data_IF_800885375368
#
_entry.id   IF_800885375368
#
_cell.length_a   1.000
_cell.length_b   1.000
_cell.length_c   1.000
_cell.angle_alpha   90.00
_cell.angle_beta   90.00
_cell.angle_gamma   90.00
#
_symmetry.space_group_name_H-M   'P 1'
#
loop_
_entity.id
_entity.type
_entity.pdbx_description
1 polymer ?
#
# COMPACT_ATOMS: atom_id res chain seq x y z
N UNK A 1 -2.94 -0.46 12.36
CA UNK A 1 -3.21 -0.79 10.78
C UNK A 1 -4.84 -1.58 10.17
N UNK A 2 -4.05 -3.06 10.10
CA UNK A 2 -5.50 -3.67 9.82
C UNK A 2 -6.31 -3.37 10.68
N UNK A 3 -6.35 -3.76 11.72
CA UNK A 3 -7.65 -3.50 13.07
C UNK A 3 -8.19 -2.07 13.01
N UNK A 4 -7.93 -1.11 12.06
CA UNK A 4 -8.18 0.22 12.47
C UNK A 4 -8.06 1.23 13.49
N UNK A 5 -7.32 0.52 14.14
CA UNK A 5 -6.92 1.54 15.63
C UNK A 5 -6.37 3.06 14.80
N UNK A 6 -6.27 4.02 15.60
CA UNK A 6 -5.38 5.23 15.78
C UNK A 6 -5.21 6.05 16.58
N UNK A 7 -4.58 5.34 17.51
CA UNK A 7 -3.35 5.74 18.79
C UNK A 7 -2.55 6.40 18.93
N UNK A 8 -1.76 6.28 18.01
CA UNK A 8 -0.41 7.16 17.37
C UNK A 8 -0.20 7.60 16.52
N UNK A 9 0.89 8.97 16.41
CA UNK A 9 0.69 9.45 14.74
C UNK A 9 0.70 8.43 13.96
N UNK A 10 1.62 7.65 13.70
CA UNK A 10 1.43 7.14 12.30
C UNK A 10 0.44 5.94 12.11
N UNK A 11 -0.54 5.27 12.82
CA UNK A 11 -1.86 4.90 12.91
C UNK A 11 -3.19 5.94 12.15
N UNK A 12 -2.53 7.18 12.24
CA UNK A 12 -3.64 8.29 12.30
C UNK A 12 -3.19 8.77 10.63
N UNK A 13 -2.07 8.60 10.30
CA UNK A 13 -1.24 9.12 9.15
C UNK A 13 -1.82 7.52 8.00
N UNK A 14 -1.99 6.36 8.64
CA UNK A 14 -2.36 5.24 7.39
C UNK A 14 -4.17 5.39 7.75
N UNK A 15 -4.80 5.79 9.18
CA UNK A 15 -6.11 5.41 8.98
C UNK A 15 -6.71 6.71 8.08
N UNK A 16 -5.96 8.17 7.55
CA UNK A 16 -6.13 8.93 7.11
C UNK A 16 -6.17 9.07 5.26
N UNK A 17 -5.16 7.88 5.00
CA UNK A 17 -4.41 7.61 3.91
C UNK A 17 -5.20 7.06 2.62
N UNK A 18 -5.17 7.79 1.55
CA UNK A 18 -5.81 8.01 0.53
C UNK A 18 -5.34 6.85 -0.22
N UNK A 19 -5.41 5.68 -0.14
CA UNK A 19 -5.23 4.76 -1.23
C UNK A 19 -5.09 4.53 -2.40
N UNK A 20 -6.83 5.50 -3.12
CA UNK A 20 -6.64 5.64 -4.54
C UNK A 20 -6.09 7.00 -5.40
N UNK A 21 -4.99 7.20 -4.34
CA UNK A 21 -4.68 8.69 -4.90
C UNK A 21 -2.61 8.76 -4.82
N UNK A 22 -2.86 7.80 -3.72
CA UNK A 22 -0.93 7.69 -3.23
C UNK A 22 -0.88 6.08 -2.84
N UNK A 23 0.32 5.39 -3.32
CA UNK A 23 0.75 4.28 -2.90
C UNK A 23 0.91 3.96 -1.18
N UNK A 24 0.13 3.55 -0.70
CA UNK A 24 0.99 2.63 0.72
C UNK A 24 2.16 1.43 0.56
N UNK A 25 3.50 1.72 0.80
CA UNK A 25 4.28 0.64 0.91
C UNK A 25 4.90 0.18 2.48
N UNK A 26 4.47 -1.39 2.37
CA UNK A 26 5.36 -1.46 4.29
C UNK A 26 5.93 -2.96 3.89
N UNK A 27 7.53 -2.84 4.53
CA UNK A 27 8.01 -3.78 4.59
C UNK A 27 8.36 -4.13 5.87
N UNK A 28 7.87 -5.19 6.62
CA UNK A 28 7.93 -5.53 7.54
C UNK A 28 8.82 -6.61 8.00
N UNK A 29 9.64 -6.24 9.09
CA UNK A 29 10.44 -6.48 10.36
C UNK A 29 10.08 -6.96 11.86
N UNK A 30 10.04 -8.27 11.80
CA UNK A 30 9.58 -9.24 12.81
C UNK A 30 10.71 -10.32 13.06
N UNK A 31 10.56 -10.93 14.23
CA UNK A 31 11.14 -12.19 14.45
C UNK A 31 10.38 -13.60 13.52
N UNK A 32 11.17 -14.43 12.99
CA UNK A 32 10.16 -15.78 12.51
C UNK A 32 9.10 -15.98 12.96
N UNK A 33 9.12 -16.49 14.38
CA UNK A 33 8.07 -17.09 15.10
C UNK A 33 6.79 -16.03 14.90
N UNK A 34 7.21 -14.77 15.13
CA UNK A 34 6.10 -13.60 14.52
C UNK A 34 5.61 -13.87 13.06
N UNK A 35 6.75 -13.86 12.31
CA UNK A 35 6.38 -13.97 10.99
C UNK A 35 5.24 -14.71 10.89
N UNK A 36 5.35 -16.56 10.99
CA UNK A 36 5.02 -17.69 11.04
C UNK A 36 3.34 -18.07 11.46
N UNK A 37 3.06 -16.80 12.58
CA UNK A 37 1.85 -16.71 13.54
C UNK A 37 0.26 -16.19 12.79
N UNK A 38 -0.78 -16.91 12.40
CA UNK A 38 -1.57 -16.82 12.17
C UNK A 38 -2.31 -15.52 12.20
N UNK A 39 -2.11 -15.34 12.87
CA UNK A 39 -2.46 -13.78 12.99
C UNK A 39 -1.76 -12.84 12.12
N UNK A 40 -0.27 -12.91 11.67
CA UNK A 40 0.38 -12.23 11.34
C UNK A 40 0.08 -12.17 9.72
N UNK A 41 -0.07 -13.22 9.10
CA UNK A 41 -0.97 -14.35 7.93
C UNK A 41 -1.68 -12.87 7.70
N UNK A 42 -3.08 -13.32 8.29
CA UNK A 42 -4.13 -12.23 8.50
C UNK A 42 -4.02 -10.94 8.48
N UNK A 43 -3.55 -10.43 9.60
CA UNK A 43 -3.19 -8.87 9.11
C UNK A 43 -2.67 -8.36 7.78
N UNK A 44 -1.27 -8.97 7.49
CA UNK A 44 -0.76 -8.84 6.00
C UNK A 44 -1.38 -8.81 4.33
N UNK A 45 -2.75 -9.64 4.70
CA UNK A 45 -3.35 -10.13 4.08
C UNK A 45 -4.38 -9.17 3.89
N UNK A 46 -5.18 -8.52 4.95
CA UNK A 46 -5.86 -7.62 5.43
C UNK A 46 -5.64 -6.13 4.71
N UNK A 47 -4.28 -6.00 4.81
CA UNK A 47 -3.93 -4.67 4.41
C UNK A 47 -3.38 -4.82 3.04
N UNK A 48 -2.68 -5.66 2.50
CA UNK A 48 -2.70 -5.95 1.07
C UNK A 48 -4.31 -5.36 0.22
N UNK A 49 -5.09 -6.05 0.98
CA UNK A 49 -6.83 -5.87 0.20
C UNK A 49 -7.24 -4.77 0.27
N UNK A 50 -6.54 -3.75 1.09
CA UNK A 50 -6.77 -2.26 1.02
C UNK A 50 -6.20 -1.70 0.47
N UNK A 51 -5.11 -2.36 0.13
CA UNK A 51 -4.47 -1.71 -1.52
C UNK A 51 -2.51 -1.43 -1.00
N UNK A 52 -2.15 -1.48 0.09
CA UNK A 52 -1.07 -1.37 0.21
C UNK A 52 -0.33 -3.07 -0.08
N UNK A 53 1.06 -2.03 -0.80
CA UNK A 53 2.37 -2.97 -1.29
C UNK A 53 3.03 -3.67 -0.26
N UNK A 54 3.16 -4.61 0.46
CA UNK A 54 3.75 -5.72 1.21
C UNK A 54 4.80 -5.86 0.16
N UNK A 55 6.12 -5.44 0.97
CA UNK A 55 7.36 -6.48 0.28
C UNK A 55 8.04 -6.97 1.14
N UNK A 56 7.77 -8.23 0.69
CA UNK A 56 8.62 -9.54 1.65
C UNK A 56 9.63 -9.96 2.50
N UNK A 57 9.55 -10.13 3.39
CA UNK A 57 10.70 -9.98 4.42
C UNK A 57 12.11 -11.05 3.59
N UNK A 58 13.39 -11.30 4.46
CA UNK A 58 14.11 -11.68 3.77
C UNK A 58 14.48 -13.01 4.71
N UNK A 59 15.07 -13.44 4.44
CA UNK A 59 16.12 -14.79 5.39
C UNK A 59 16.86 -14.17 5.75
N UNK A 60 17.53 -14.04 7.06
CA UNK A 60 18.38 -13.28 7.13
C UNK A 60 18.91 -13.86 8.63
N UNK A 61 20.29 -13.70 9.32
CA UNK A 61 20.80 -13.97 11.13
C UNK A 61 19.88 -12.88 11.43
N UNK A 62 18.30 -13.21 12.15
CA UNK A 62 18.10 -12.29 13.26
C UNK A 62 19.33 -12.11 14.36
N UNK A 63 18.79 -11.08 14.64
CA UNK A 63 19.34 -10.49 16.35
C UNK A 63 19.23 -11.57 17.47
N UNK A 64 18.52 -12.99 17.74
CA UNK A 64 18.53 -13.88 18.52
C UNK A 64 19.71 -15.01 18.00
N UNK A 65 20.38 -14.64 16.81
CA UNK A 65 21.45 -15.43 16.11
C UNK A 65 21.15 -16.60 15.12
N UNK A 66 19.67 -16.84 15.24
CA UNK A 66 19.07 -17.88 14.54
C UNK A 66 18.91 -17.11 12.95
N UNK A 67 18.88 -18.28 11.56
CA UNK A 67 18.49 -18.10 10.59
C UNK A 67 17.29 -18.16 10.42
N UNK A 68 16.49 -17.53 9.61
CA UNK A 68 15.22 -17.22 9.33
C UNK A 68 14.46 -16.25 8.94
N UNK A 69 13.70 -16.25 8.38
CA UNK A 69 12.38 -15.18 7.23
C UNK A 69 11.91 -14.06 8.78
N UNK A 70 11.91 -12.78 8.29
CA UNK A 70 10.95 -11.99 8.96
C UNK A 70 12.52 -10.83 8.98
N UNK A 71 13.58 -10.72 8.76
CA UNK A 71 14.17 -9.23 8.30
C UNK A 71 13.47 -8.60 7.23
N UNK A 72 13.72 -7.40 7.76
CA UNK A 72 13.15 -6.36 6.32
C UNK A 72 14.18 -6.61 5.32
N UNK A 73 13.39 -6.19 4.08
CA UNK A 73 14.35 -5.97 2.64
C UNK A 73 15.35 -4.94 3.06
N UNK A 74 16.10 -4.96 1.69
CA UNK A 74 17.35 -4.48 2.36
C UNK A 74 16.75 -2.29 1.86
N UNK A 75 17.69 -1.59 2.68
CA UNK A 75 17.13 -0.54 2.22
C UNK A 75 17.27 0.01 0.93
N UNK A 76 17.42 -0.07 0.00
CA UNK A 76 17.48 -0.05 -1.30
C UNK A 76 16.72 -0.81 -1.99
N UNK A 77 16.46 -2.23 -1.65
CA UNK A 77 15.19 -2.43 -2.50
C UNK A 77 13.86 -2.11 -1.88
N UNK A 78 13.51 -1.40 -0.49
CA UNK A 78 12.43 -0.41 -0.11
C UNK A 78 12.35 0.76 -0.69
N UNK A 79 13.56 1.27 -0.76
CA UNK A 79 13.86 2.11 -1.67
C UNK A 79 13.12 2.41 -3.72
N UNK A 80 13.75 0.97 -4.16
CA UNK A 80 13.17 1.16 -5.68
C UNK A 80 11.58 1.07 -5.71
N UNK A 81 11.41 -0.26 -4.74
CA UNK A 81 9.76 -0.75 -4.46
C UNK A 81 8.88 0.98 -4.47
N UNK A 82 9.56 1.59 -3.37
CA UNK A 82 8.83 3.07 -2.98
C UNK A 82 8.36 3.50 -4.18
N UNK A 83 9.75 3.95 -5.37
CA UNK A 83 9.70 4.67 -6.32
C UNK A 83 8.76 4.46 -7.20
N UNK A 84 9.15 2.92 -7.60
CA UNK A 84 8.35 2.00 -8.97
C UNK A 84 6.66 2.38 -8.37
N UNK A 85 6.24 2.13 -7.21
CA UNK A 85 5.00 2.22 -6.72
C UNK A 85 4.32 3.68 -6.83
N UNK A 86 5.03 4.67 -6.33
CA UNK A 86 4.72 6.14 -6.36
C UNK A 86 4.81 6.16 -8.39
N UNK A 87 5.60 6.16 -9.15
CA UNK A 87 5.74 5.81 -10.74
C UNK A 87 4.06 5.34 -11.50
N UNK A 88 3.76 4.93 -10.62
CA UNK A 88 2.90 4.07 -11.36
C UNK A 88 1.12 4.86 -10.92
N UNK A 89 1.17 6.09 -10.16
CA UNK A 89 0.37 6.57 -9.75
C UNK A 89 -0.12 7.54 -10.50
N UNK A 90 -1.13 7.85 -11.10
CA UNK A 90 -1.57 9.27 -11.94
C UNK A 90 -1.06 10.51 -11.23
N UNK A 91 -0.43 11.18 -11.61
CA UNK A 91 -0.46 12.75 -11.18
C UNK A 91 -1.49 13.70 -10.51
N UNK A 92 -1.45 14.45 -9.75
CA UNK A 92 -3.04 14.85 -9.48
C UNK A 92 -3.68 15.77 -11.02
N UNK A 93 -2.87 16.20 -11.92
CA UNK A 93 -3.31 16.77 -13.40
C UNK A 93 -3.25 15.81 -14.01
N UNK A 94 -2.72 14.65 -14.27
CA UNK A 94 -3.49 13.41 -15.03
C UNK A 94 -4.84 12.89 -14.44
N UNK A 95 -5.13 12.99 -12.99
CA UNK A 95 -6.53 12.53 -12.57
C UNK A 95 -7.57 13.77 -12.86
N UNK A 96 -7.41 14.82 -12.51
CA UNK A 96 -7.89 16.02 -13.26
C UNK A 96 -8.49 15.95 -14.53
N UNK A 97 -7.69 15.70 -15.49
CA UNK A 97 -7.75 15.73 -16.90
C UNK A 97 -8.70 14.45 -16.79
N UNK A 98 -8.38 13.49 -16.38
CA UNK A 98 -9.32 12.24 -16.85
C UNK A 98 -10.47 12.47 -16.28
N UNK A 99 -10.94 13.30 -15.34
CA UNK A 99 -12.00 13.38 -14.43
C UNK A 99 -13.27 14.55 -15.18
N UNK A 100 -12.69 15.50 -16.09
CA UNK A 100 -12.75 16.14 -17.29
C UNK A 100 -13.14 15.96 -18.38
N UNK A 101 -12.52 14.65 -18.89
CA UNK A 101 -12.83 13.81 -19.83
C UNK A 101 -14.13 13.14 -19.56
N UNK A 102 -14.21 12.65 -18.52
CA UNK A 102 -15.32 11.54 -17.66
C UNK A 102 -16.41 12.32 -18.15
N UNK A 103 -16.18 13.82 -17.32
CA UNK A 103 -17.58 14.45 -17.71
C UNK A 103 -18.35 15.16 -18.68
N UNK A 104 -16.91 15.37 -19.60
CA UNK A 104 -17.44 15.60 -20.94
C UNK A 104 -18.11 14.92 -21.77
N UNK A 105 -17.73 13.46 -21.65
CA UNK A 105 -18.75 12.51 -22.35
C UNK A 105 -19.81 12.12 -21.27
N UNK A 106 -19.95 11.73 -20.56
CA UNK A 106 -21.13 11.94 -19.82
C UNK A 106 -22.29 13.28 -20.25
N UNK A 107 -21.89 14.41 -20.34
CA UNK A 107 -22.69 15.67 -20.58
C UNK A 107 -23.30 15.19 -22.04
N UNK A 108 -21.99 14.56 -23.30
CA UNK A 108 -22.17 14.18 -24.65
C UNK A 108 -23.45 13.25 -24.86
N UNK A 109 -23.22 11.87 -23.70
CA UNK A 109 -24.03 10.98 -23.95
C UNK A 109 -25.84 11.43 -23.13
N UNK A 110 -25.63 12.41 -22.31
CA UNK A 110 -27.24 12.82 -22.25
C UNK A 110 -27.51 14.28 -23.16
N UNK A 111 -26.72 14.37 -23.50
CA UNK A 111 -27.66 15.38 -24.96
C UNK A 111 -27.61 14.74 -26.14
N UNK A 112 -27.74 13.57 -26.14
CA UNK A 112 -27.56 12.51 -27.35
C UNK A 112 -29.05 11.77 -26.96
N UNK A 113 -29.12 11.11 -25.66
CA UNK A 113 -31.15 11.02 -25.42
C UNK A 113 -31.72 12.01 -25.45
N UNK A 114 -31.67 12.66 -25.56
CA UNK A 114 -32.75 13.60 -25.27
C UNK A 114 -33.20 14.59 -26.61
N UNK A 115 -32.44 13.67 -27.68
CA UNK A 115 -33.10 14.38 -29.58
C UNK A 115 -33.96 12.95 -30.02
#
# INVERSE_FOLDING_TARGET
>A
MSCGLCDDLLSCVCRAWCYSSKPLVVAPAMNSEMWRHPISKQQIQQIELFGAIVIPPICKRLICGDVGIGAMAEPQTVAVEAFEAWSRFPTRQQQQQQQQQQQQEDDYEHQQQQQ
#
